data_IF_826666174332
#
_entry.id   IF_826666174332
#
_cell.length_a   1.000
_cell.length_b   1.000
_cell.length_c   1.000
_cell.angle_alpha   90.00
_cell.angle_beta   90.00
_cell.angle_gamma   90.00
#
_symmetry.space_group_name_H-M   'P 1'
#
loop_
_entity.id
_entity.type
_entity.pdbx_description
1 polymer ?
#
# COMPACT_ATOMS: atom_id res chain seq x y z
N UNK A 1 -48.60 21.05 -40.71
CA UNK A 1 -49.46 20.19 -41.36
C UNK A 1 -48.40 19.06 -41.42
N UNK A 2 -48.18 18.98 -42.47
CA UNK A 2 -46.76 17.75 -42.58
C UNK A 2 -46.09 17.04 -41.51
N UNK A 3 -45.76 17.90 -40.48
CA UNK A 3 -45.03 17.00 -39.56
C UNK A 3 -46.34 16.11 -38.39
N UNK A 4 -47.66 16.37 -38.60
CA UNK A 4 -48.56 16.05 -37.84
C UNK A 4 -49.15 14.58 -38.39
N UNK A 5 -48.88 15.05 -40.21
CA UNK A 5 -49.41 13.72 -40.77
C UNK A 5 -48.06 12.49 -40.92
N UNK A 6 -47.31 13.02 -41.09
CA UNK A 6 -46.13 11.16 -40.36
C UNK A 6 -46.20 11.09 -38.90
N UNK A 7 -46.32 11.93 -38.18
CA UNK A 7 -46.63 10.90 -36.67
C UNK A 7 -47.68 10.58 -36.76
N UNK A 8 -48.86 10.57 -37.33
CA UNK A 8 -50.20 9.77 -37.40
C UNK A 8 -50.13 8.80 -37.96
N UNK A 9 -49.29 8.66 -39.37
CA UNK A 9 -48.81 7.57 -39.81
C UNK A 9 -47.96 6.81 -39.01
N UNK A 10 -46.87 6.93 -38.27
CA UNK A 10 -46.13 6.02 -37.26
C UNK A 10 -47.15 4.99 -36.45
N UNK A 11 -47.94 6.48 -36.06
CA UNK A 11 -48.76 5.79 -34.91
C UNK A 11 -49.43 4.56 -35.10
N UNK A 12 -49.68 4.56 -36.10
CA UNK A 12 -51.00 3.69 -37.17
C UNK A 12 -50.13 2.82 -37.35
N UNK A 13 -48.98 2.54 -37.87
CA UNK A 13 -47.97 1.32 -37.78
C UNK A 13 -47.62 0.69 -36.91
N UNK A 14 -47.26 1.43 -35.34
CA UNK A 14 -47.26 0.85 -34.31
C UNK A 14 -48.34 0.18 -33.79
N UNK A 15 -49.77 0.68 -33.84
CA UNK A 15 -50.68 0.38 -33.14
C UNK A 15 -51.32 -1.36 -34.29
N UNK A 16 -50.89 -1.24 -35.45
CA UNK A 16 -51.16 -2.49 -36.64
C UNK A 16 -49.87 -3.73 -35.74
N UNK A 17 -48.79 -3.53 -35.69
CA UNK A 17 -47.56 -3.64 -35.18
C UNK A 17 -48.15 -4.91 -33.83
N UNK A 18 -48.46 -4.03 -33.03
CA UNK A 18 -49.04 -4.07 -31.74
C UNK A 18 -50.39 -5.56 -31.55
N UNK A 19 -51.13 -5.07 -32.60
CA UNK A 19 -52.66 -6.06 -33.11
C UNK A 19 -51.90 -7.60 -33.79
N UNK A 20 -50.82 -7.49 -33.95
CA UNK A 20 -50.26 -8.58 -35.13
C UNK A 20 -49.53 -9.21 -34.26
N UNK A 21 -48.74 -8.67 -33.29
CA UNK A 21 -47.27 -9.37 -32.58
C UNK A 21 -47.55 -9.36 -31.10
N UNK A 22 -48.37 -8.51 -30.49
CA UNK A 22 -48.44 -8.55 -29.41
C UNK A 22 -47.35 -7.73 -28.19
N UNK A 23 -47.38 -7.04 -27.57
CA UNK A 23 -46.91 -6.03 -27.07
C UNK A 23 -45.24 -6.42 -26.50
N UNK A 24 -45.33 -7.07 -26.24
CA UNK A 24 -44.00 -7.87 -25.18
C UNK A 24 -42.73 -8.32 -26.26
N UNK A 25 -43.63 -8.90 -27.91
CA UNK A 25 -43.23 -9.50 -28.91
C UNK A 25 -42.42 -8.64 -29.65
N UNK A 26 -42.68 -7.53 -29.82
CA UNK A 26 -42.26 -6.33 -30.01
C UNK A 26 -41.38 -5.79 -29.15
N UNK A 27 -41.22 -5.89 -28.06
CA UNK A 27 -40.39 -5.19 -27.10
C UNK A 27 -39.02 -6.37 -27.08
N UNK A 28 -39.20 -7.96 -26.91
CA UNK A 28 -38.24 -8.26 -27.20
C UNK A 28 -37.51 -9.01 -28.53
N UNK A 29 -38.01 -8.07 -29.79
CA UNK A 29 -37.63 -8.03 -30.85
C UNK A 29 -36.52 -6.28 -30.77
N UNK A 30 -37.10 -5.58 -30.49
CA UNK A 30 -36.38 -4.17 -30.18
C UNK A 30 -34.91 -4.58 -28.75
N UNK A 31 -35.06 -5.61 -27.70
CA UNK A 31 -34.38 -5.61 -27.26
C UNK A 31 -32.82 -6.68 -28.10
N UNK A 32 -33.72 -7.65 -28.42
CA UNK A 32 -32.50 -8.24 -29.52
C UNK A 32 -31.87 -7.22 -30.13
N UNK A 33 -32.74 -6.66 -31.12
CA UNK A 33 -32.02 -5.30 -32.15
C UNK A 33 -30.85 -4.78 -31.30
N UNK A 34 -30.77 -4.17 -30.09
CA UNK A 34 -30.27 -3.25 -29.03
C UNK A 34 -28.84 -4.33 -28.71
N UNK A 35 -29.69 -5.54 -28.19
CA UNK A 35 -28.50 -6.21 -27.83
C UNK A 35 -27.02 -6.74 -28.86
N UNK A 36 -27.74 -6.97 -30.31
CA UNK A 36 -27.17 -7.16 -31.48
C UNK A 36 -26.62 -5.82 -31.88
N UNK A 37 -26.40 -4.63 -32.25
CA UNK A 37 -26.39 -3.40 -31.96
C UNK A 37 -24.72 -3.38 -31.22
N UNK A 38 -25.42 -3.19 -29.46
CA UNK A 38 -24.69 -3.26 -28.78
C UNK A 38 -23.03 -4.94 -28.98
N UNK A 39 -23.72 -5.82 -29.26
CA UNK A 39 -22.42 -6.70 -30.07
C UNK A 39 -21.39 -6.64 -31.03
N UNK A 40 -22.32 -5.68 -32.35
CA UNK A 40 -21.59 -5.59 -33.46
C UNK A 40 -20.49 -3.88 -33.15
N UNK A 41 -20.92 -3.32 -32.16
CA UNK A 41 -20.10 -1.94 -31.67
C UNK A 41 -19.30 -2.66 -31.12
N UNK A 42 -18.80 -3.43 -30.73
CA UNK A 42 -17.76 -4.13 -29.72
C UNK A 42 -16.68 -4.90 -30.40
N UNK A 43 -17.45 -5.54 -31.19
CA UNK A 43 -16.54 -6.01 -32.17
C UNK A 43 -16.24 -5.34 -33.30
N UNK A 44 -16.59 -4.52 -33.49
CA UNK A 44 -16.07 -3.43 -34.64
C UNK A 44 -14.92 -2.02 -34.02
N UNK A 45 -15.25 -2.40 -32.55
CA UNK A 45 -14.84 -1.09 -32.04
C UNK A 45 -13.96 -1.67 -30.85
N UNK A 46 -12.93 -2.31 -31.04
CA UNK A 46 -12.70 -3.19 -29.99
C UNK A 46 -11.71 -2.24 -28.83
N UNK A 47 -11.17 -1.30 -29.79
CA UNK A 47 -10.13 -0.34 -29.51
C UNK A 47 -10.60 0.62 -28.42
N UNK A 48 -12.12 0.82 -28.46
CA UNK A 48 -12.80 1.63 -27.23
C UNK A 48 -12.97 0.88 -25.96
N UNK A 49 -12.95 0.31 -25.83
CA UNK A 49 -13.10 -0.91 -24.78
C UNK A 49 -11.62 -0.51 -24.13
N UNK A 50 -10.25 -1.13 -25.10
CA UNK A 50 -9.68 -0.70 -24.36
C UNK A 50 -8.45 0.39 -23.96
N UNK A 51 -9.18 1.13 -25.03
CA UNK A 51 -8.67 2.44 -24.65
C UNK A 51 -9.89 3.16 -23.08
N UNK A 52 -10.65 2.72 -22.84
CA UNK A 52 -11.38 3.03 -21.20
C UNK A 52 -10.64 2.24 -20.41
N UNK A 53 -10.36 1.19 -20.99
CA UNK A 53 -9.34 0.53 -20.02
C UNK A 53 -8.33 0.97 -19.22
N UNK A 54 -7.95 1.30 -19.86
CA UNK A 54 -6.56 1.94 -19.67
C UNK A 54 -6.55 3.17 -19.37
N UNK A 55 -7.30 4.22 -19.66
CA UNK A 55 -7.71 5.25 -19.17
C UNK A 55 -8.18 5.14 -17.66
N UNK A 56 -8.94 4.26 -17.48
CA UNK A 56 -9.11 3.91 -15.89
C UNK A 56 -7.94 3.32 -15.06
N UNK A 57 -7.32 2.44 -15.61
CA UNK A 57 -5.73 1.69 -15.10
C UNK A 57 -4.86 3.31 -15.34
N UNK A 58 -4.92 3.96 -15.64
CA UNK A 58 -3.76 4.99 -15.50
C UNK A 58 -4.29 5.66 -14.72
N UNK A 59 -5.72 6.28 -14.58
CA UNK A 59 -5.97 7.16 -13.54
C UNK A 59 -6.16 6.10 -11.94
N UNK A 60 -5.90 5.08 -11.92
CA UNK A 60 -5.91 4.92 -11.18
C UNK A 60 -4.13 4.68 -9.96
N UNK A 61 -3.74 4.31 -11.57
CA UNK A 61 -2.29 4.57 -11.49
C UNK A 61 -1.76 6.12 -10.61
N UNK A 62 -1.80 7.17 -11.71
CA UNK A 62 -1.86 8.08 -11.12
C UNK A 62 -2.12 8.56 -9.73
N UNK A 63 -3.67 7.95 -9.33
CA UNK A 63 -4.11 8.45 -7.98
C UNK A 63 -3.33 7.35 -6.86
N UNK A 64 -2.60 6.56 -6.98
CA UNK A 64 -1.87 5.65 -5.73
C UNK A 64 -0.39 6.18 -5.75
N UNK A 65 0.01 6.77 -6.95
CA UNK A 65 1.30 7.58 -7.08
C UNK A 65 0.92 8.66 -5.90
N UNK A 66 -0.36 9.88 -6.58
CA UNK A 66 -0.34 11.24 -6.05
C UNK A 66 -0.44 10.89 -4.12
N UNK A 67 -1.10 9.36 -3.77
CA UNK A 67 -1.71 8.82 -2.37
C UNK A 67 0.05 8.24 -1.87
N UNK A 68 0.77 7.89 -2.54
CA UNK A 68 2.08 7.72 -2.35
C UNK A 68 3.13 8.44 -1.64
N UNK A 69 3.44 9.41 -2.85
CA UNK A 69 3.88 10.92 -2.25
C UNK A 69 3.62 11.82 -0.87
N UNK A 70 2.21 12.25 -1.30
CA UNK A 70 1.48 12.60 0.38
C UNK A 70 1.71 11.68 0.92
N UNK A 71 1.76 10.51 1.92
CA UNK A 71 2.04 9.58 2.70
C UNK A 71 3.20 9.30 2.80
N UNK A 72 3.91 9.44 1.90
CA UNK A 72 5.53 9.72 2.48
C UNK A 72 5.97 11.14 2.72
N UNK A 73 5.34 12.31 2.18
CA UNK A 73 6.04 13.42 2.88
C UNK A 73 5.02 13.78 4.22
N UNK A 74 4.05 13.03 4.68
CA UNK A 74 3.81 12.84 6.05
C UNK A 74 4.54 12.24 6.95
N UNK A 75 5.07 10.47 6.25
CA UNK A 75 5.91 9.98 7.20
C UNK A 75 7.06 10.58 7.68
N UNK A 76 8.08 10.95 6.57
CA UNK A 76 8.66 12.24 7.03
C UNK A 76 8.54 13.51 8.16
N UNK A 77 7.84 14.14 7.94
CA UNK A 77 7.35 14.49 8.80
C UNK A 77 7.24 14.07 10.34
N UNK A 78 6.70 12.91 10.53
CA UNK A 78 6.61 12.15 11.68
C UNK A 78 8.13 11.89 12.25
N UNK A 79 8.71 11.18 11.37
CA UNK A 79 9.70 10.34 11.79
C UNK A 79 11.12 11.33 12.56
N UNK A 80 10.77 12.64 10.99
CA UNK A 80 11.52 14.21 11.79
C UNK A 80 11.33 14.36 13.03
N UNK A 81 10.05 14.80 13.66
CA UNK A 81 9.12 14.82 14.76
C UNK A 81 9.77 14.38 15.89
N UNK A 82 9.81 12.70 15.82
CA UNK A 82 10.13 11.42 16.52
C UNK A 82 11.90 11.94 17.03
N UNK A 83 12.51 12.23 16.24
CA UNK A 83 14.07 12.20 16.38
C UNK A 83 14.37 13.45 17.13
N UNK A 84 13.39 14.36 16.97
CA UNK A 84 13.88 15.44 18.09
C UNK A 84 12.88 15.22 19.37
N UNK A 85 11.73 14.83 19.84
CA UNK A 85 11.12 14.21 20.75
C UNK A 85 11.89 13.52 21.70
N UNK A 86 12.26 12.45 21.10
CA UNK A 86 12.86 10.92 21.70
C UNK A 86 14.64 11.18 21.95
N UNK A 87 15.03 12.22 21.24
CA UNK A 87 16.70 12.52 21.28
C UNK A 87 17.21 11.22 20.62
N UNK A 88 16.36 10.44 19.59
CA UNK A 88 17.22 9.34 18.21
C UNK A 88 18.01 10.15 17.38
N UNK A 89 18.57 9.42 17.19
CA UNK A 89 19.75 9.86 16.26
C UNK A 89 19.28 9.48 14.55
N UNK A 90 18.73 8.72 14.52
CA UNK A 90 17.95 8.14 13.18
C UNK A 90 16.09 7.64 13.27
N UNK A 91 15.84 7.85 12.51
CA UNK A 91 13.93 7.38 12.65
C UNK A 91 13.52 6.62 11.57
N UNK A 92 13.26 5.67 11.07
CA UNK A 92 13.41 4.62 9.96
C UNK A 92 12.05 4.16 9.97
N UNK A 93 11.56 4.02 8.43
CA UNK A 93 10.21 2.72 8.56
C UNK A 93 10.92 1.55 7.15
N UNK A 94 10.58 0.55 7.64
CA UNK A 94 10.54 -0.27 7.27
C UNK A 94 9.33 -1.36 6.52
N UNK A 95 9.10 -0.78 5.41
CA UNK A 95 7.96 -1.42 4.95
C UNK A 95 8.32 -2.98 3.97
N UNK A 96 7.12 -3.63 4.72
CA UNK A 96 6.77 -5.42 4.01
C UNK A 96 6.47 -5.65 2.79
N UNK A 97 6.97 -6.75 2.06
CA UNK A 97 6.51 -6.69 0.47
C UNK A 97 6.51 -8.36 0.46
N UNK A 98 6.18 -8.53 -0.30
CA UNK A 98 6.26 -10.06 -0.97
C UNK A 98 7.30 -10.05 -2.07
N UNK A 99 8.31 -10.76 -1.96
CA UNK A 99 9.22 -11.14 -3.57
C UNK A 99 8.37 -12.55 -3.73
N UNK A 100 9.23 -13.32 -4.13
CA UNK A 100 9.02 -15.01 -4.85
C UNK A 100 8.20 -15.36 -4.07
N UNK A 101 7.88 -16.97 -4.03
CA UNK A 101 7.23 -17.39 -3.84
C UNK A 101 7.93 -19.14 -3.23
N UNK A 102 7.60 -20.26 -2.91
CA UNK A 102 8.07 -21.21 -2.56
C UNK A 102 7.50 -22.40 -3.97
N UNK A 103 8.36 -22.94 -4.63
CA UNK A 103 7.26 -23.75 -5.87
C UNK A 103 6.41 -24.81 -5.17
N UNK A 104 7.09 -25.34 -4.71
CA UNK A 104 6.24 -26.23 -4.01
C UNK A 104 4.93 -26.15 -3.02
N UNK A 105 5.29 -25.79 -2.17
CA UNK A 105 4.32 -25.28 -1.11
C UNK A 105 3.57 -23.85 -1.50
N UNK A 106 3.48 -23.42 -2.43
CA UNK A 106 3.26 -21.87 -2.82
C UNK A 106 3.29 -20.58 -1.95
N UNK A 107 4.10 -20.90 -0.39
CA UNK A 107 4.16 -19.96 0.22
C UNK A 107 4.84 -18.66 0.16
N UNK A 108 4.44 -17.40 0.15
CA UNK A 108 5.36 -16.52 -0.49
C UNK A 108 6.20 -16.17 0.86
N UNK A 109 7.51 -15.70 -0.06
CA UNK A 109 8.88 -14.96 1.13
C UNK A 109 8.70 -13.90 0.93
N UNK A 110 8.69 -13.50 2.55
CA UNK A 110 8.77 -12.11 3.11
C UNK A 110 9.95 -11.62 2.93
N UNK A 111 9.43 -10.46 2.67
CA UNK A 111 11.11 -9.18 2.44
C UNK A 111 10.57 -7.84 2.77
N UNK A 112 11.25 -7.21 3.36
CA UNK A 112 11.51 -5.67 3.92
C UNK A 112 12.49 -4.68 3.45
N UNK A 113 12.16 -3.64 2.74
CA UNK A 113 12.82 -2.59 2.77
C UNK A 113 12.76 -1.24 3.68
N UNK A 114 13.75 -0.75 3.81
CA UNK A 114 13.95 0.82 4.49
C UNK A 114 13.51 1.64 3.66
N UNK A 115 12.60 2.20 3.64
CA UNK A 115 11.59 2.94 2.71
C UNK A 115 11.93 4.60 3.18
N UNK A 116 12.08 4.75 4.32
CA UNK A 116 12.28 6.03 4.64
C UNK A 116 13.34 6.28 5.88
N UNK A 117 14.18 6.68 5.83
CA UNK A 117 15.41 7.26 6.93
C UNK A 117 15.28 8.38 7.31
N UNK A 118 15.13 8.84 8.50
CA UNK A 118 15.26 10.24 8.78
C UNK A 118 16.52 10.55 9.76
N UNK A 119 17.42 11.29 9.58
CA UNK A 119 18.44 11.49 10.56
C UNK A 119 18.82 13.05 10.84
N UNK A 120 19.54 13.01 11.94
CA UNK A 120 20.04 14.10 12.73
C UNK A 120 21.04 14.89 12.25
N UNK A 121 21.52 15.99 12.25
CA UNK A 121 22.95 16.69 11.61
C UNK A 121 24.15 15.82 12.34
N UNK A 122 25.02 15.16 11.09
CA UNK A 122 25.89 14.70 11.49
C UNK A 122 26.19 13.18 11.97
N UNK A 123 24.56 12.71 11.09
CA UNK A 123 24.55 11.15 11.40
C UNK A 123 24.41 10.84 9.83
N UNK A 124 25.06 9.76 9.51
CA UNK A 124 25.24 9.29 7.71
C UNK A 124 23.53 8.33 7.66
N UNK A 125 22.92 8.16 6.90
CA UNK A 125 22.08 7.37 6.95
C UNK A 125 22.78 5.94 6.28
N UNK A 126 22.01 5.32 6.52
CA UNK A 126 22.06 3.48 6.05
C UNK A 126 21.61 2.77 5.48
N UNK A 127 20.18 3.53 4.85
CA UNK A 127 18.92 2.64 4.36
C UNK A 127 19.68 1.82 3.43
N UNK A 128 20.34 2.22 2.43
CA UNK A 128 20.77 1.45 1.29
C UNK A 128 21.25 0.01 1.55
N UNK A 129 21.66 -0.22 2.77
CA UNK A 129 22.13 -1.23 3.64
C UNK A 129 20.76 -2.60 3.74
N UNK A 130 19.44 -1.82 3.92
CA UNK A 130 18.47 -2.50 4.01
C UNK A 130 17.18 -2.56 3.24
N UNK A 131 18.00 -2.56 1.78
CA UNK A 131 17.42 -2.83 0.72
C UNK A 131 16.99 -3.94 0.78
N UNK A 132 15.66 -4.77 0.33
CA UNK A 132 14.92 -5.99 -0.24
C UNK A 132 16.07 -7.02 0.61
N UNK A 133 15.51 -7.20 1.61
CA UNK A 133 16.09 -8.26 2.83
C UNK A 133 15.30 -9.08 3.13
N UNK A 134 15.10 -10.48 3.21
CA UNK A 134 14.60 -11.43 3.42
C UNK A 134 14.71 -11.29 4.95
N UNK A 135 13.27 -11.37 5.49
CA UNK A 135 12.72 -11.57 6.90
C UNK A 135 12.81 -12.40 7.42
N UNK A 136 12.85 -13.73 7.18
CA UNK A 136 13.56 -14.85 7.83
C UNK A 136 14.74 -15.13 7.75
N UNK A 137 15.87 -14.35 7.76
CA UNK A 137 17.20 -14.10 7.79
C UNK A 137 17.53 -13.36 9.31
N UNK A 138 16.24 -13.08 9.70
CA UNK A 138 16.44 -11.83 11.17
C UNK A 138 15.92 -12.79 12.26
N UNK A 139 16.56 -13.22 12.76
CA UNK A 139 15.60 -13.64 14.55
C UNK A 139 15.12 -12.46 14.91
N UNK A 140 15.82 -11.54 15.62
CA UNK A 140 15.21 -10.24 16.23
C UNK A 140 13.99 -9.55 15.31
N UNK A 141 13.85 -9.42 13.74
CA UNK A 141 12.52 -9.32 13.14
C UNK A 141 11.96 -10.40 13.49
N UNK A 142 11.72 -11.52 13.46
CA UNK A 142 10.56 -12.58 13.76
C UNK A 142 9.92 -12.17 15.38
N UNK A 143 11.13 -12.19 15.91
CA UNK A 143 10.71 -11.77 17.67
C UNK A 143 10.13 -10.45 17.42
N UNK A 144 10.22 -9.60 17.10
CA UNK A 144 9.30 -8.44 16.92
C UNK A 144 8.29 -8.04 16.71
N UNK A 145 8.02 -9.13 15.66
CA UNK A 145 6.72 -9.69 14.91
C UNK A 145 5.73 -10.06 16.13
N UNK A 146 6.39 -10.81 16.47
CA UNK A 146 5.52 -11.81 17.86
C UNK A 146 5.41 -10.87 19.32
N UNK A 147 6.10 -10.11 19.26
CA UNK A 147 5.89 -9.14 20.19
C UNK A 147 5.30 -8.02 20.43
N UNK A 148 5.32 -7.62 19.04
CA UNK A 148 4.70 -6.54 18.62
C UNK A 148 5.81 -4.98 19.15
N UNK A 149 6.78 -5.22 19.39
CA UNK A 149 7.74 -4.34 19.94
C UNK A 149 9.47 -5.10 20.29
N UNK A 150 10.18 -4.28 19.99
CA UNK A 150 12.05 -4.56 20.91
C UNK A 150 12.29 -3.32 21.26
N UNK A 151 12.78 -3.00 22.33
CA UNK A 151 13.40 -1.80 23.00
C UNK A 151 15.13 -2.66 24.07
N UNK A 152 15.95 -2.44 23.37
CA UNK A 152 17.24 -2.92 23.82
C UNK A 152 18.76 -2.57 23.31
N UNK A 153 19.83 -2.64 23.50
CA UNK A 153 20.70 -2.95 23.26
C UNK A 153 21.65 -3.57 22.43
N UNK A 154 22.86 -3.12 22.16
CA UNK A 154 23.20 -4.33 21.50
C UNK A 154 23.86 -5.60 21.98
N UNK A 155 23.85 -5.32 23.31
CA UNK A 155 24.22 -7.00 24.28
C UNK A 155 22.87 -7.33 24.52
N UNK A 156 21.22 -6.73 24.09
CA UNK A 156 20.36 -7.54 23.76
C UNK A 156 20.28 -8.20 22.66
N UNK A 157 20.37 -7.59 21.52
CA UNK A 157 20.55 -7.83 20.56
C UNK A 157 21.41 -9.23 19.80
N UNK A 158 22.92 -8.99 20.10
CA UNK A 158 23.73 -10.11 20.09
C UNK A 158 23.58 -11.84 20.62
N UNK A 159 22.21 -11.58 21.83
CA UNK A 159 21.81 -12.75 22.22
C UNK A 159 20.83 -13.20 21.35
N UNK A 160 20.38 -12.37 20.84
CA UNK A 160 18.55 -12.82 19.68
C UNK A 160 19.01 -12.92 18.58
N UNK A 161 20.03 -12.23 17.53
CA UNK A 161 19.97 -12.22 16.12
C UNK A 161 22.11 -11.91 16.26
N UNK A 162 23.05 -12.44 15.86
CA UNK A 162 24.70 -12.12 15.74
C UNK A 162 24.74 -11.56 14.90
N UNK A 163 23.54 -11.50 13.56
CA UNK A 163 23.91 -11.05 12.12
C UNK A 163 23.33 -9.39 12.23
N UNK A 164 21.52 -9.11 12.97
CA UNK A 164 21.91 -8.09 13.20
C UNK A 164 22.77 -6.90 14.19
N UNK A 165 23.39 -8.02 15.16
CA UNK A 165 24.16 -7.17 15.99
C UNK A 165 25.52 -6.89 15.12
N UNK A 166 25.63 -7.41 14.38
CA UNK A 166 27.19 -6.69 13.65
C UNK A 166 27.06 -5.60 12.67
N UNK A 167 25.58 -5.81 11.87
CA UNK A 167 25.25 -4.59 11.16
C UNK A 167 25.26 -3.68 11.84
N UNK A 168 24.27 -3.70 12.96
CA UNK A 168 24.01 -2.40 14.14
C UNK A 168 25.51 -1.64 14.55
N UNK A 169 26.13 -2.74 14.67
CA UNK A 169 27.39 -2.12 15.33
C UNK A 169 28.27 -1.74 13.97
N UNK A 170 28.36 -2.06 12.92
CA UNK A 170 28.64 -1.21 12.34
C UNK A 170 28.30 0.04 11.68
N UNK A 171 27.35 0.64 12.10
CA UNK A 171 26.35 1.27 11.76
C UNK A 171 26.20 2.35 13.19
N UNK A 172 27.20 1.64 14.28
CA UNK A 172 27.38 2.62 15.25
C UNK A 172 25.93 3.26 16.19
N UNK A 173 25.58 2.26 15.83
CA UNK A 173 23.75 1.98 16.99
C UNK A 173 24.58 0.91 18.07
N UNK A 174 23.61 1.87 19.49
CA UNK A 174 23.98 1.63 20.83
C UNK A 174 22.67 1.24 21.33
N UNK A 175 21.75 1.66 21.20
CA UNK A 175 20.36 1.48 21.35
C UNK A 175 19.53 1.60 20.58
N UNK A 176 18.47 0.56 20.32
CA UNK A 176 17.26 0.50 19.58
C UNK A 176 16.03 0.72 19.56
N UNK A 177 15.18 1.06 19.04
CA UNK A 177 13.40 0.62 19.32
C UNK A 177 12.69 0.40 18.62
N UNK A 178 11.94 -0.85 18.15
CA UNK A 178 11.17 -0.91 17.15
C UNK A 178 10.08 -1.88 18.01
N UNK A 179 9.14 -1.17 16.86
CA UNK A 179 7.56 -0.97 17.07
C UNK A 179 6.96 -2.19 15.33
N UNK A 180 6.39 -2.87 15.56
CA UNK A 180 5.72 -3.63 14.41
C UNK A 180 4.16 -2.70 14.15
N UNK A 181 4.09 -2.20 12.91
CA UNK A 181 3.01 -1.72 12.59
C UNK A 181 2.02 -2.42 11.21
N UNK A 182 1.06 -2.47 11.85
CA UNK A 182 0.00 -3.66 11.42
C UNK A 182 -1.26 -2.92 10.81
N UNK A 183 -1.44 -3.97 9.65
CA UNK A 183 -2.71 -3.33 8.86
C UNK A 183 -3.79 -4.22 9.06
N UNK A 184 -4.85 -4.38 9.99
CA UNK A 184 -5.37 -5.11 10.63
C UNK A 184 -5.26 -6.30 11.41
N UNK A 185 -5.39 -7.08 10.92
CA UNK A 185 -4.03 -8.61 11.95
C UNK A 185 -2.85 -8.75 10.82
N UNK A 186 -2.45 -7.84 9.91
CA UNK A 186 -0.92 -8.73 8.89
C UNK A 186 -0.21 -7.18 9.24
N UNK A 187 1.07 -8.10 9.72
CA UNK A 187 1.76 -6.90 9.81
C UNK A 187 2.29 -6.11 8.16
N UNK A 188 2.81 -4.89 8.51
CA UNK A 188 2.61 -4.01 7.39
C UNK A 188 4.29 -3.51 7.30
N UNK A 189 4.74 -3.70 8.89
CA UNK A 189 6.25 -3.04 8.44
C UNK A 189 6.46 -2.58 9.77
N UNK A 190 8.56 -2.32 9.87
CA UNK A 190 8.84 -1.80 11.26
C UNK A 190 8.77 -0.24 11.34
N UNK A 191 8.39 0.36 12.25
CA UNK A 191 8.61 1.39 12.80
C UNK A 191 9.61 1.54 13.83
N UNK A 192 11.22 2.39 13.30
CA UNK A 192 12.43 1.83 14.49
C UNK A 192 12.94 3.06 14.67
N UNK A 193 13.44 3.44 15.93
CA UNK A 193 14.75 4.66 16.24
C UNK A 193 15.83 3.96 16.67
N UNK A 194 17.02 4.45 16.31
CA UNK A 194 18.43 4.51 16.58
C UNK A 194 19.33 5.40 17.36
N UNK A 195 19.64 4.95 18.77
CA UNK A 195 20.79 5.95 19.46
C UNK A 195 21.80 5.18 19.29
N UNK A 196 22.70 6.35 18.09
CA UNK A 196 23.83 5.99 18.06
C UNK A 196 25.46 7.41 19.31
N UNK A 197 26.59 6.52 19.02
CA UNK A 197 27.93 7.08 19.52
C UNK A 197 27.48 7.11 20.95
N UNK A 198 27.30 6.18 22.07
CA UNK A 198 26.96 6.12 23.25
C UNK A 198 25.76 6.31 23.87
N UNK A 199 24.75 7.11 23.04
CA UNK A 199 23.73 8.16 23.05
C UNK A 199 22.65 6.39 23.98
N UNK A 200 22.26 6.88 24.61
CA UNK A 200 20.97 5.78 25.48
C UNK A 200 19.70 6.45 25.57
N UNK A 201 18.66 5.18 25.07
CA UNK A 201 17.38 5.52 25.17
C UNK A 201 16.56 6.02 26.59
N UNK A 202 15.55 7.17 26.37
CA UNK A 202 14.49 6.96 27.78
C UNK A 202 13.57 5.90 27.00
N UNK A 203 13.72 4.93 27.59
CA UNK A 203 12.30 3.95 27.20
C UNK A 203 10.77 4.05 27.58
N UNK A 204 10.88 5.30 28.58
CA UNK A 204 9.65 5.33 28.66
C UNK A 204 8.95 6.49 27.87
N UNK A 205 9.66 7.90 27.76
CA UNK A 205 9.74 8.87 26.46
C UNK A 205 9.51 7.83 24.94
N UNK A 206 10.30 6.97 24.77
CA UNK A 206 10.50 7.00 23.45
C UNK A 206 9.25 5.91 22.92
N UNK A 207 9.09 4.99 24.36
CA UNK A 207 7.71 4.10 24.10
C UNK A 207 6.22 4.76 23.97
N UNK A 208 6.12 6.03 24.67
CA UNK A 208 5.45 6.97 24.39
C UNK A 208 5.06 7.31 22.59
N UNK A 209 6.53 8.35 22.67
CA UNK A 209 6.34 8.96 20.80
C UNK A 209 6.25 7.07 19.70
N UNK A 210 7.32 6.09 20.45
CA UNK A 210 7.07 5.92 18.71
C UNK A 210 5.29 4.80 19.02
N UNK A 211 4.88 4.76 19.59
CA UNK A 211 3.47 4.44 19.58
C UNK A 211 2.82 4.99 19.69
N UNK A 212 2.24 6.39 19.46
CA UNK A 212 1.60 7.47 18.98
C UNK A 212 1.70 7.90 17.17
N UNK A 213 3.55 7.69 16.96
CA UNK A 213 3.80 7.93 15.81
C UNK A 213 3.55 6.71 14.69
N UNK A 214 3.35 5.45 15.81
CA UNK A 214 3.28 4.12 14.85
C UNK A 214 1.94 4.21 14.43
N UNK A 215 0.84 4.33 15.10
CA UNK A 215 -0.54 4.61 14.67
C UNK A 215 -0.79 5.23 13.24
N UNK A 216 -0.30 6.40 13.52
CA UNK A 216 -0.19 7.47 12.30
C UNK A 216 0.80 7.02 10.81
N UNK A 217 1.46 6.45 10.76
CA UNK A 217 1.89 5.83 10.24
C UNK A 217 1.50 4.62 9.31
N UNK A 218 0.89 4.04 10.84
CA UNK A 218 0.00 2.81 10.00
C UNK A 218 -1.07 3.12 9.26
N UNK A 219 -1.78 4.03 9.48
CA UNK A 219 -3.12 4.88 8.92
C UNK A 219 -2.83 5.69 7.25
N UNK A 220 -1.01 6.02 7.69
CA UNK A 220 -1.08 6.69 6.21
C UNK A 220 -0.66 4.69 5.28
N UNK A 221 -0.41 4.37 5.75
CA UNK A 221 -0.02 2.88 5.01
C UNK A 221 -1.18 2.26 4.31
N UNK A 222 -2.30 2.35 5.15
CA UNK A 222 -3.40 1.70 5.09
C UNK A 222 -4.39 2.33 4.05
N UNK A 223 -4.04 4.04 4.22
CA UNK A 223 -4.61 4.74 2.59
C UNK A 223 -4.07 4.34 1.23
N UNK A 224 -2.74 3.73 1.30
CA UNK A 224 -2.29 3.26 0.05
C UNK A 224 -3.42 2.11 -0.64
N UNK A 225 -3.91 0.99 -0.07
CA UNK A 225 -4.39 -0.22 -0.22
C UNK A 225 -5.79 -0.32 0.00
N UNK A 226 -6.25 0.94 -0.34
CA UNK A 226 -7.67 1.29 -0.42
C UNK A 226 -8.38 1.92 -1.79
#
# INVERSE_FOLDING_TARGET
>A
MEQLDKGIGWLQKLLNLQKRYGFFSIIKGLFLLFLSGYIIFFALNPKYLLDRMSEITTAQHDHLVNTRLSADSNIRHILSKMIFTTNADRAWLIEFHNGSKNLTTGLPFLFGSMRIEEVRDSISNVDEDYADFSLSKYKLVAKVLDDGYFYGGLDDIQKIDQRLYYKFQANDINEIALLTLYDGEKPAGIIGLSFCNGKKMDKQLVGKHIRSSGIKVATLLSQIND
#
